data_IF_175027082875
#
_entry.id   IF_175027082875
#
_cell.length_a   1.000
_cell.length_b   1.000
_cell.length_c   1.000
_cell.angle_alpha   90.00
_cell.angle_beta   90.00
_cell.angle_gamma   90.00
#
_symmetry.space_group_name_H-M   'P 1'
#
loop_
_entity.id
_entity.type
_entity.pdbx_description
1 polymer ?
#
# COMPACT_ATOMS: atom_id res chain seq x y z
N UNK A 1 -15.52 -1.64 9.32
CA UNK A 1 -14.53 -1.15 9.18
C UNK A 1 -14.11 -0.62 10.65
N UNK A 2 -12.77 -1.30 10.87
CA UNK A 2 -12.49 -0.90 12.50
C UNK A 2 -11.85 0.22 12.40
N UNK A 3 -11.83 1.01 12.82
CA UNK A 3 -11.08 2.55 12.97
C UNK A 3 -10.78 2.61 14.17
N UNK A 4 -8.83 2.39 14.82
CA UNK A 4 -8.62 2.62 15.74
C UNK A 4 -7.91 3.53 15.52
N UNK A 5 -8.25 4.67 16.28
CA UNK A 5 -7.57 6.25 16.45
C UNK A 5 -6.12 5.73 17.07
N UNK A 6 -5.16 5.70 15.97
CA UNK A 6 -3.75 6.06 16.63
C UNK A 6 -3.63 7.67 16.56
N UNK A 7 -2.74 7.84 17.78
CA UNK A 7 -1.76 9.21 18.24
C UNK A 7 -1.16 9.67 17.38
N UNK A 8 -1.20 10.78 17.20
CA UNK A 8 -0.41 11.56 16.02
C UNK A 8 0.85 11.25 16.11
N UNK A 9 1.80 11.18 15.26
CA UNK A 9 3.06 10.94 15.29
C UNK A 9 3.89 11.66 14.49
N UNK A 10 5.04 12.17 14.74
CA UNK A 10 6.09 12.69 14.39
C UNK A 10 7.23 11.84 14.37
N UNK A 11 7.57 12.41 13.00
CA UNK A 11 8.62 11.17 12.21
C UNK A 11 10.01 11.93 11.84
N UNK A 12 11.27 11.71 11.86
CA UNK A 12 12.34 12.12 11.97
C UNK A 12 13.12 11.10 10.61
N UNK A 13 13.93 12.23 9.55
CA UNK A 13 14.30 11.56 8.73
C UNK A 13 15.51 10.75 8.78
N UNK A 14 16.04 9.78 9.80
CA UNK A 14 17.22 9.35 10.12
C UNK A 14 16.81 7.88 10.69
N UNK A 15 17.78 6.96 10.05
CA UNK A 15 17.77 5.39 10.78
C UNK A 15 19.33 5.16 10.68
N UNK A 16 20.04 5.68 11.27
CA UNK A 16 21.70 5.32 11.97
C UNK A 16 21.50 3.86 12.58
N UNK A 17 22.55 3.09 12.04
CA UNK A 17 23.88 2.43 12.53
C UNK A 17 24.36 3.48 13.10
N UNK A 18 25.03 3.32 14.71
CA UNK A 18 25.37 4.38 15.59
C UNK A 18 26.93 4.40 15.17
N UNK A 19 27.32 4.94 13.65
CA UNK A 19 28.23 5.56 13.52
C UNK A 19 28.58 6.71 12.70
N UNK A 20 27.55 7.61 12.27
CA UNK A 20 27.35 8.84 11.39
C UNK A 20 26.22 9.31 11.67
N UNK A 21 26.95 10.73 11.87
CA UNK A 21 26.16 12.07 12.46
C UNK A 21 25.22 12.69 11.17
N UNK A 22 23.74 11.36 11.44
CA UNK A 22 23.14 11.54 10.56
C UNK A 22 22.12 13.12 10.51
N UNK A 23 21.81 13.63 9.70
CA UNK A 23 21.10 15.23 9.80
C UNK A 23 19.69 14.66 10.39
N UNK A 24 18.88 14.99 11.28
CA UNK A 24 18.24 14.50 11.69
C UNK A 24 16.90 15.75 11.18
N UNK A 25 16.32 15.47 10.36
CA UNK A 25 15.09 16.68 10.12
C UNK A 25 13.74 15.99 10.83
N UNK A 26 13.07 16.71 11.86
CA UNK A 26 11.81 16.40 12.26
C UNK A 26 10.90 16.99 11.35
N UNK A 27 10.51 15.95 11.52
CA UNK A 27 8.83 16.69 10.41
C UNK A 27 7.70 16.58 11.06
N UNK A 28 6.02 17.17 10.19
CA UNK A 28 4.99 17.21 10.96
C UNK A 28 4.62 15.75 11.75
N UNK A 29 3.53 15.95 12.32
CA UNK A 29 2.47 14.42 12.78
C UNK A 29 1.56 14.10 11.20
N UNK A 30 1.85 13.11 11.27
CA UNK A 30 0.86 12.05 10.06
C UNK A 30 -0.13 11.37 10.53
N UNK A 31 -1.05 10.99 9.99
CA UNK A 31 -1.86 9.94 10.01
C UNK A 31 -1.30 8.48 9.37
N UNK A 32 -1.77 7.61 10.66
CA UNK A 32 -0.98 6.48 10.07
C UNK A 32 -1.96 5.41 9.33
N UNK A 33 -2.07 4.91 8.19
CA UNK A 33 -2.65 4.01 7.52
C UNK A 33 -1.89 2.80 7.14
N UNK A 34 -1.99 1.66 7.04
CA UNK A 34 -1.63 0.42 6.97
C UNK A 34 -1.81 -0.04 5.96
N UNK A 35 -0.82 -1.05 5.28
CA UNK A 35 -1.01 -1.59 4.03
C UNK A 35 -1.91 -2.83 4.19
N UNK A 36 -3.00 -3.13 3.79
CA UNK A 36 -3.82 -4.30 3.77
C UNK A 36 -3.48 -4.66 2.09
N UNK A 37 -3.48 -6.11 2.18
CA UNK A 37 -3.66 -6.98 0.91
C UNK A 37 -5.23 -7.84 0.88
N UNK A 38 -6.09 -7.13 0.09
CA UNK A 38 -7.27 -7.86 -0.23
C UNK A 38 -7.36 -9.00 -0.62
N UNK A 39 -8.18 -9.90 -0.25
CA UNK A 39 -8.60 -11.56 -0.80
C UNK A 39 -9.72 -11.27 -1.21
N UNK A 40 -9.63 -12.02 -2.37
CA UNK A 40 -10.90 -11.97 -3.23
C UNK A 40 -11.80 -13.11 -2.61
N UNK A 41 -11.05 -14.17 -1.82
CA UNK A 41 -12.37 -15.11 -0.84
C UNK A 41 -12.98 -14.09 0.06
N UNK A 42 -12.72 -13.26 0.79
CA UNK A 42 -13.58 -12.45 1.54
C UNK A 42 -14.92 -11.64 1.62
N UNK A 43 -14.71 -11.54 -0.07
CA UNK A 43 -15.97 -10.54 -0.88
C UNK A 43 -17.23 -11.94 -1.73
N UNK A 44 -17.65 -11.86 -1.07
CA UNK A 44 -18.49 -13.38 -1.34
C UNK A 44 -19.81 -12.02 -2.60
N UNK A 45 -20.39 -12.94 -3.36
CA UNK A 45 -21.87 -12.09 -4.01
C UNK A 45 -21.54 -11.89 -5.33
N UNK A 46 -22.22 -11.27 -5.70
CA UNK A 46 -22.71 -10.99 -7.19
C UNK A 46 -21.70 -10.64 -8.12
N UNK A 47 -21.08 -10.86 -9.26
CA UNK A 47 -19.35 -10.79 -9.79
C UNK A 47 -20.08 -9.97 -11.00
N UNK A 48 -20.30 -8.54 -10.82
CA UNK A 48 -20.62 -7.69 -11.97
C UNK A 48 -19.58 -6.53 -12.05
N UNK A 49 -18.57 -6.56 -12.05
CA UNK A 49 -17.79 -5.74 -12.16
C UNK A 49 -16.42 -6.30 -12.84
N UNK A 50 -15.83 -5.52 -13.68
CA UNK A 50 -15.42 -6.31 -15.05
C UNK A 50 -13.55 -5.15 -14.08
N UNK A 51 -12.75 -6.54 -14.45
CA UNK A 51 -11.29 -6.06 -14.10
C UNK A 51 -10.86 -6.18 -15.71
N UNK A 52 -10.14 -5.58 -16.27
CA UNK A 52 -9.36 -5.56 -17.40
C UNK A 52 -7.72 -5.68 -16.85
N UNK A 53 -6.99 -6.30 -18.04
CA UNK A 53 -5.80 -6.81 -17.87
C UNK A 53 -4.96 -7.14 -19.41
N UNK A 54 -3.60 -6.95 -19.51
CA UNK A 54 -3.52 -7.41 -20.90
C UNK A 54 -2.30 -8.81 -20.46
N UNK A 55 -2.57 -9.46 -21.74
CA UNK A 55 -1.57 -11.21 -21.71
C UNK A 55 -1.35 -10.97 -22.90
N UNK A 56 -0.33 -11.16 -23.57
CA UNK A 56 0.23 -11.78 -24.80
C UNK A 56 -0.20 -10.12 -25.48
N UNK A 57 -0.14 -8.95 -24.83
CA UNK A 57 -0.16 -7.42 -25.92
C UNK A 57 -1.98 -7.67 -25.95
N UNK A 58 -2.73 -8.75 -25.92
CA UNK A 58 -4.20 -8.42 -25.79
C UNK A 58 -5.07 -8.03 -24.78
N UNK A 59 -5.90 -7.82 -24.43
CA UNK A 59 -6.84 -7.48 -22.98
C UNK A 59 -7.61 -8.44 -23.30
N UNK A 60 -7.57 -8.66 -21.92
CA UNK A 60 -8.43 -9.72 -21.16
C UNK A 60 -9.34 -9.24 -19.89
N UNK A 61 -9.84 -9.63 -19.74
CA UNK A 61 -11.71 -9.51 -19.05
C UNK A 61 -11.83 -10.46 -17.72
N UNK A 62 -11.93 -10.04 -16.15
CA UNK A 62 -12.25 -10.89 -15.40
C UNK A 62 -13.51 -9.76 -14.70
N UNK A 63 -14.24 -11.07 -13.84
CA UNK A 63 -15.38 -10.58 -13.22
C UNK A 63 -15.14 -10.53 -11.90
N UNK A 64 -15.64 -9.60 -11.01
CA UNK A 64 -15.24 -9.57 -9.51
C UNK A 64 -16.91 -8.89 -9.28
N UNK A 65 -16.83 -8.99 -7.96
CA UNK A 65 -18.02 -8.24 -6.87
C UNK A 65 -17.58 -6.87 -7.03
N UNK A 66 -18.58 -6.01 -6.76
CA UNK A 66 -17.61 -4.47 -6.52
C UNK A 66 -17.20 -3.87 -5.49
N UNK A 67 -17.50 -4.93 -4.83
CA UNK A 67 -16.40 -4.60 -2.96
C UNK A 67 -15.42 -4.80 -3.00
N UNK A 68 -15.14 -5.86 -3.62
CA UNK A 68 -14.07 -6.27 -3.77
C UNK A 68 -13.18 -5.50 -5.07
N UNK A 69 -13.71 -4.97 -5.91
CA UNK A 69 -13.43 -4.03 -6.75
C UNK A 69 -12.70 -2.82 -6.06
N UNK A 70 -13.68 -2.57 -5.62
CA UNK A 70 -13.15 -1.28 -4.50
C UNK A 70 -12.32 -1.30 -3.28
N UNK A 71 -12.18 -2.66 -3.06
CA UNK A 71 -10.91 -2.88 -2.42
C UNK A 71 -9.94 -2.65 -2.98
N UNK A 72 -9.74 -3.28 -4.43
CA UNK A 72 -8.20 -3.41 -4.95
C UNK A 72 -8.37 -1.74 -5.56
N UNK A 73 -8.92 -1.14 -5.57
CA UNK A 73 -8.66 0.60 -5.82
C UNK A 73 -8.15 1.66 -4.89
N UNK A 74 -9.03 0.94 -3.43
CA UNK A 74 -8.52 1.15 -1.90
C UNK A 74 -6.61 0.99 -1.57
N UNK A 75 -6.87 0.02 -1.98
CA UNK A 75 -5.56 -1.10 -0.80
C UNK A 75 -4.12 -0.77 -2.15
N UNK A 76 -4.57 -0.59 -3.54
CA UNK A 76 -3.85 -0.47 -4.59
C UNK A 76 -3.72 -1.85 -4.69
N UNK A 77 -3.41 -2.80 -4.52
CA UNK A 77 -3.10 -5.06 -4.84
C UNK A 77 -3.93 -5.41 -4.03
N UNK A 78 -4.49 -6.83 -4.65
CA UNK A 78 -5.45 -7.70 -4.38
C UNK A 78 -5.01 -9.22 -4.79
N UNK A 79 -5.28 -10.47 -3.70
CA UNK A 79 -5.31 -11.70 -4.12
C UNK A 79 -6.43 -12.23 -4.52
N UNK A 80 -6.66 -13.07 -5.73
CA UNK A 80 -7.96 -13.24 -6.44
C UNK A 80 -7.66 -14.69 -5.67
N UNK A 81 -8.98 -15.67 -6.13
CA UNK A 81 -9.24 -17.14 -5.63
C UNK A 81 -8.22 -18.31 -5.83
N UNK A 82 -7.36 -18.34 -7.31
CA UNK A 82 -6.43 -18.72 -7.45
C UNK A 82 -5.12 -18.13 -6.82
N UNK A 83 -5.19 -17.41 -6.06
CA UNK A 83 -3.55 -17.71 -5.37
C UNK A 83 -3.04 -16.43 -6.56
N UNK A 84 -2.70 -15.84 -7.78
CA UNK A 84 -2.65 -14.59 -8.34
C UNK A 84 -2.86 -13.35 -7.66
N UNK A 85 -1.57 -12.07 -7.89
CA UNK A 85 -1.89 -11.07 -7.22
C UNK A 85 -2.08 -9.86 -8.64
N UNK A 86 -3.19 -9.00 -8.21
CA UNK A 86 -3.81 -7.99 -9.21
C UNK A 86 -3.00 -6.56 -8.94
N UNK A 87 -2.09 -6.12 -9.21
CA UNK A 87 -2.09 -4.34 -8.89
C UNK A 87 -3.05 -3.48 -9.58
N UNK A 88 -4.08 -2.62 -9.10
CA UNK A 88 -4.02 -1.48 -9.12
C UNK A 88 -3.78 -0.78 -10.57
N UNK A 89 -4.13 0.17 -11.62
CA UNK A 89 -3.50 0.41 -12.77
C UNK A 89 -4.49 2.09 -12.55
N UNK A 90 -5.31 1.99 -13.18
CA UNK A 90 -6.49 3.28 -13.24
C UNK A 90 -8.02 2.68 -13.43
N UNK A 91 -9.13 3.25 -13.33
CA UNK A 91 -10.47 3.42 -13.62
C UNK A 91 -10.11 3.66 -15.00
N UNK A 92 -11.20 2.31 -15.16
CA UNK A 92 -11.63 2.31 -16.60
C UNK A 92 -12.53 4.09 -17.62
N UNK A 93 -11.91 4.34 -18.67
CA UNK A 93 -12.22 5.92 -19.48
C UNK A 93 -13.68 5.58 -19.14
N UNK A 94 -14.54 6.93 -18.65
CA UNK A 94 -16.14 7.31 -18.27
C UNK A 94 -16.75 6.07 -17.64
N UNK A 95 -16.39 5.44 -16.99
CA UNK A 95 -16.96 4.09 -16.08
C UNK A 95 -16.48 4.88 -14.46
N UNK A 96 -17.55 4.27 -13.57
CA UNK A 96 -17.09 4.16 -11.94
C UNK A 96 -16.32 2.86 -11.86
N UNK A 97 -15.50 3.15 -10.51
CA UNK A 97 -14.79 2.06 -9.94
C UNK A 97 -15.89 0.69 -9.83
N UNK A 98 -17.19 0.74 -9.60
CA UNK A 98 -18.43 -0.06 -9.26
C UNK A 98 -18.84 -1.11 -10.87
N UNK A 99 -17.74 -0.71 -11.70
CA UNK A 99 -18.43 -0.83 -12.81
C UNK A 99 -17.09 -1.71 -14.07
N UNK A 100 -15.57 -0.95 -13.71
CA UNK A 100 -14.65 -1.43 -14.66
C UNK A 100 -13.41 -0.76 -13.97
N UNK A 101 -12.38 -1.20 -13.78
CA UNK A 101 -11.14 -1.79 -13.43
C UNK A 101 -9.94 -1.94 -14.29
N UNK A 102 -8.35 -1.19 -14.37
CA UNK A 102 -7.61 -1.35 -14.97
C UNK A 102 -6.80 -1.88 -14.20
N UNK A 103 -6.27 -2.98 -14.35
CA UNK A 103 -4.72 -4.23 -13.05
C UNK A 103 -4.32 -4.89 -14.12
N UNK A 104 -3.05 -5.16 -13.45
CA UNK A 104 -1.71 -6.22 -14.39
C UNK A 104 -1.40 -7.16 -12.99
N UNK A 105 -1.41 -8.31 -13.35
CA UNK A 105 -0.46 -9.03 -13.02
C UNK A 105 0.63 -8.78 -12.21
N UNK A 106 1.12 -9.47 -10.96
CA UNK A 106 2.20 -9.25 -10.50
C UNK A 106 3.26 -10.33 -10.00
N UNK A 107 4.07 -10.87 -10.34
CA UNK A 107 4.89 -12.31 -9.33
C UNK A 107 4.82 -11.95 -8.16
N UNK A 108 3.84 -12.78 -7.55
CA UNK A 108 3.79 -12.40 -6.18
C UNK A 108 4.61 -13.19 -5.11
N UNK A 109 5.58 -13.70 -5.71
CA UNK A 109 7.40 -14.73 -4.91
C UNK A 109 7.98 -12.78 -5.21
N UNK A 110 8.18 -12.50 -6.01
CA UNK A 110 8.80 -10.78 -5.92
C UNK A 110 8.08 -9.95 -5.09
N UNK A 111 6.55 -9.60 -5.46
CA UNK A 111 5.80 -8.71 -4.44
C UNK A 111 4.76 -9.42 -4.28
N UNK A 112 4.91 -9.65 -3.10
CA UNK A 112 3.61 -10.62 -2.08
C UNK A 112 3.08 -9.44 -1.48
N UNK A 113 3.24 -8.01 -1.51
CA UNK A 113 1.97 -7.67 -1.11
C UNK A 113 1.64 -6.44 -2.58
N UNK A 114 2.33 -6.40 -3.38
CA UNK A 114 2.35 -5.43 -4.42
C UNK A 114 3.63 -5.11 -4.32
N UNK A 115 3.50 -3.90 -5.56
CA UNK A 115 4.95 -2.85 -6.30
C UNK A 115 4.31 -1.70 -5.60
N UNK A 116 5.20 -1.14 -4.99
CA UNK A 116 5.14 0.25 -4.10
C UNK A 116 5.54 1.67 -5.64
N UNK A 117 4.97 2.47 -5.23
CA UNK A 117 5.64 3.79 -6.28
C UNK A 117 6.74 3.96 -6.69
N UNK A 118 7.82 3.45 -5.67
CA UNK A 118 9.19 3.25 -6.05
C UNK A 118 9.64 2.27 -6.52
N UNK A 119 8.95 1.33 -7.57
CA UNK A 119 9.01 0.06 -7.91
C UNK A 119 9.74 -0.88 -7.22
N UNK A 120 9.35 -0.82 -5.98
CA UNK A 120 10.11 -2.14 -4.97
C UNK A 120 8.81 -2.89 -4.45
N UNK A 121 9.02 -3.64 -4.23
CA UNK A 121 8.23 -4.51 -3.32
C UNK A 121 7.45 -3.61 -1.39
N UNK A 122 6.21 -3.81 -1.80
CA UNK A 122 6.18 -3.41 -0.29
C UNK A 122 6.22 -4.31 0.59
N UNK A 123 6.87 -4.01 2.07
CA UNK A 123 7.03 -4.60 2.97
C UNK A 123 6.05 -4.04 4.22
N UNK A 124 5.26 -5.04 4.83
CA UNK A 124 4.61 -5.02 5.83
C UNK A 124 5.00 -4.18 6.95
N UNK A 125 4.65 -2.85 7.61
CA UNK A 125 5.39 -2.53 8.94
C UNK A 125 7.01 -1.86 8.51
N UNK A 126 7.12 -1.98 7.34
CA UNK A 126 9.00 -1.37 6.85
C UNK A 126 8.24 -0.07 6.09
N UNK A 127 7.58 -0.48 4.71
CA UNK A 127 7.07 0.65 3.92
C UNK A 127 6.06 1.37 4.10
N UNK A 128 5.81 2.78 3.76
CA UNK A 128 5.32 3.86 4.11
C UNK A 128 4.30 4.26 2.34
N UNK A 129 3.17 4.75 2.65
CA UNK A 129 2.81 5.67 1.48
C UNK A 129 2.96 7.19 1.93
N UNK A 130 3.23 8.32 1.02
CA UNK A 130 3.84 9.16 1.68
C UNK A 130 3.61 10.32 0.36
N UNK A 131 3.49 11.39 0.77
CA UNK A 131 3.43 12.94 -0.17
C UNK A 131 4.28 12.65 -1.02
N UNK A 132 4.94 12.86 -2.03
CA UNK A 132 6.46 12.69 -2.63
C UNK A 132 7.18 13.91 -3.20
N UNK A 133 6.07 15.46 -2.63
CA UNK A 133 6.39 16.37 -2.98
C UNK A 133 6.71 16.85 -1.37
N UNK A 134 6.80 16.67 -0.43
CA UNK A 134 7.19 16.61 1.02
C UNK A 134 8.41 15.64 1.42
N UNK A 135 8.22 14.35 1.03
CA UNK A 135 9.32 13.59 0.74
C UNK A 135 9.57 12.49 -0.20
N UNK A 136 10.59 12.55 -0.92
CA UNK A 136 10.62 11.47 -1.88
C UNK A 136 10.89 10.32 -1.24
N UNK A 137 10.51 9.61 -2.73
CA UNK A 137 10.52 7.85 -2.54
C UNK A 137 11.94 7.53 -2.13
N UNK A 138 11.86 6.48 -1.52
CA UNK A 138 13.16 5.94 -0.86
C UNK A 138 13.60 6.43 0.15
N UNK A 139 13.21 7.73 0.92
CA UNK A 139 13.78 7.82 2.31
C UNK A 139 13.16 7.04 3.45
N UNK A 140 14.47 7.20 4.33
CA UNK A 140 13.96 6.45 5.64
C UNK A 140 13.78 7.27 6.60
N UNK A 141 12.60 7.01 7.18
CA UNK A 141 11.88 7.78 8.31
C UNK A 141 12.09 6.70 9.74
N UNK A 142 12.40 7.33 10.68
CA UNK A 142 12.50 6.79 12.33
C UNK A 142 11.25 7.76 12.43
N UNK A 143 10.30 6.65 13.20
CA UNK A 143 9.15 7.51 13.81
C UNK A 143 8.85 6.35 15.24
N UNK A 144 9.58 7.00 16.31
CA UNK A 144 9.64 6.40 17.68
C UNK A 144 8.20 6.20 18.05
N UNK A 145 7.14 7.10 18.08
CA UNK A 145 6.24 7.22 18.68
C UNK A 145 5.19 5.15 17.98
N UNK A 146 5.56 4.66 16.78
CA UNK A 146 5.29 3.46 16.00
C UNK A 146 6.37 2.38 16.36
N UNK A 147 7.18 2.83 16.79
CA UNK A 147 8.46 1.63 17.62
C UNK A 147 7.92 1.60 19.05
N UNK A 148 7.42 2.08 19.71
CA UNK A 148 6.74 2.09 20.47
C UNK A 148 5.55 1.04 20.65
N UNK A 149 4.48 1.53 19.87
CA UNK A 149 3.53 0.83 19.66
C UNK A 149 3.47 -0.41 19.42
N UNK A 150 4.68 -0.74 18.23
CA UNK A 150 4.69 -2.26 17.61
C UNK A 150 5.23 -2.79 18.51
N UNK A 151 6.45 -2.41 19.64
CA UNK A 151 6.35 -3.19 20.98
C UNK A 151 5.33 -3.90 21.86
N UNK A 152 4.39 -3.28 21.92
CA UNK A 152 3.14 -2.98 23.03
C UNK A 152 2.53 -4.17 22.16
N UNK A 153 2.66 -4.36 20.68
CA UNK A 153 2.06 -5.81 20.25
C UNK A 153 2.51 -7.02 20.25
N UNK A 154 3.86 -6.70 20.93
CA UNK A 154 5.12 -7.88 20.05
C UNK A 154 5.75 -8.12 19.62
N UNK A 155 5.72 -6.85 18.48
CA UNK A 155 6.39 -7.01 17.24
C UNK A 155 7.88 -6.06 17.32
N UNK A 156 8.48 -6.95 17.28
CA UNK A 156 10.17 -6.07 17.34
C UNK A 156 10.52 -5.94 16.37
N UNK A 157 10.53 -4.51 16.31
CA UNK A 157 10.88 -3.54 15.06
C UNK A 157 11.62 -2.49 15.67
N UNK A 158 12.97 -1.83 14.85
CA UNK A 158 13.80 -0.77 14.75
C UNK A 158 13.11 1.04 14.87
N UNK A 159 11.79 0.83 14.34
CA UNK A 159 11.02 2.22 14.51
C UNK A 159 11.32 2.77 13.00
N UNK A 160 12.40 2.35 12.01
CA UNK A 160 12.61 2.36 11.14
C UNK A 160 11.65 2.14 9.68
N UNK A 161 11.39 3.03 9.16
CA UNK A 161 10.45 3.07 7.65
C UNK A 161 10.92 3.41 7.14
N UNK A 162 10.83 2.78 5.14
CA UNK A 162 11.21 3.09 3.87
C UNK A 162 9.65 4.06 3.41
N UNK A 163 10.02 5.45 2.76
CA UNK A 163 8.80 5.65 1.61
C UNK A 163 8.87 4.76 0.39
N UNK A 164 7.93 3.86 -0.09
CA UNK A 164 8.01 2.68 -1.01
C UNK A 164 6.96 3.12 -2.07
N UNK A 165 5.76 3.77 -1.42
CA UNK A 165 4.61 4.43 -1.93
C UNK A 165 4.09 5.93 -1.98
N UNK A 166 2.97 5.57 -3.09
CA UNK A 166 1.68 6.50 -2.60
C UNK A 166 0.06 6.60 -2.58
N UNK A 167 -0.02 7.17 -2.20
CA UNK A 167 -1.87 6.75 -2.17
C UNK A 167 -2.10 8.51 -2.82
N UNK A 168 -3.52 8.45 -3.40
CA UNK A 168 -4.41 9.20 -4.02
C UNK A 168 -4.88 10.30 -2.92
N UNK A 169 -4.93 9.87 -1.66
CA UNK A 169 -5.41 10.41 -0.02
C UNK A 169 -4.22 10.65 0.65
N UNK A 170 -3.06 10.35 0.27
CA UNK A 170 -2.13 10.73 1.11
C UNK A 170 -1.81 12.12 0.61
N UNK A 171 -2.20 13.02 1.13
CA UNK A 171 -1.24 14.63 1.33
C UNK A 171 -0.73 15.10 2.40
N UNK A 172 0.44 15.84 2.10
CA UNK A 172 0.75 17.10 2.94
C UNK A 172 2.23 16.32 3.99
#
# INVERSE_FOLDING_TARGET
MLSYLFPLAYAVLTCATPSSTIQSKKVKAYKLTYYWLSHQKTFPGRRSTKLLYKKNKRTRRMWVTPKFARAIRMQGSARLRDGRIVQFKKKCRGLTSKRCLRVRFINHKRYPMGVGAAGVPLKPMISLAVDRRRLPLGSVLYIPALRKWLRTQGIKHDGCFRADDVGGGIKG
#
